data_IF_289249251083
#
_entry.id   IF_289249251083
#
_cell.length_a   1.000
_cell.length_b   1.000
_cell.length_c   1.000
_cell.angle_alpha   90.00
_cell.angle_beta   90.00
_cell.angle_gamma   90.00
#
_symmetry.space_group_name_H-M   'P 1'
#
loop_
_entity.id
_entity.type
_entity.pdbx_description
1 polymer ?
#
# COMPACT_ATOMS: atom_id res chain seq x y z
N UNK A 1 17.40 -21.91 46.38
CA UNK A 1 16.06 -22.14 45.57
C UNK A 1 16.76 -21.47 44.47
N UNK A 2 17.13 -22.90 43.63
CA UNK A 2 17.29 -22.61 41.99
C UNK A 2 16.46 -21.79 40.97
N UNK A 3 16.64 -20.72 40.87
CA UNK A 3 15.98 -19.86 39.64
C UNK A 3 15.90 -20.26 38.77
N UNK A 4 15.36 -21.59 37.82
CA UNK A 4 15.52 -22.01 36.94
C UNK A 4 15.10 -20.90 36.00
N UNK A 5 16.42 -20.46 35.36
CA UNK A 5 16.20 -19.97 34.05
C UNK A 5 16.00 -20.24 32.81
N UNK A 6 14.72 -20.32 32.09
CA UNK A 6 14.54 -20.56 30.80
C UNK A 6 15.06 -19.86 29.76
N UNK A 7 15.08 -20.18 28.65
CA UNK A 7 16.14 -19.77 27.52
C UNK A 7 14.90 -19.60 26.63
N UNK A 8 14.96 -18.14 26.36
CA UNK A 8 13.65 -17.86 25.82
C UNK A 8 14.41 -18.38 24.24
N UNK A 9 12.69 -19.08 23.65
CA UNK A 9 13.03 -18.95 21.97
C UNK A 9 13.00 -17.63 21.41
N UNK A 10 13.93 -17.41 20.18
CA UNK A 10 13.89 -16.30 19.51
C UNK A 10 13.59 -16.43 18.12
N UNK A 11 12.81 -18.06 17.26
CA UNK A 11 12.21 -18.39 16.01
C UNK A 11 11.38 -19.50 16.54
N UNK A 12 10.96 -20.12 15.53
CA UNK A 12 10.21 -21.05 15.52
C UNK A 12 11.08 -22.68 16.00
N UNK A 13 11.95 -22.45 15.17
CA UNK A 13 13.61 -24.16 14.53
C UNK A 13 14.20 -23.62 15.92
N UNK A 14 13.93 -22.35 16.83
CA UNK A 14 14.90 -22.81 18.03
C UNK A 14 14.76 -23.48 19.29
N UNK A 15 16.08 -23.90 19.86
CA UNK A 15 15.57 -24.60 21.18
C UNK A 15 15.35 -26.23 20.88
N UNK A 16 15.28 -26.57 19.17
CA UNK A 16 15.51 -28.12 19.07
C UNK A 16 13.34 -28.16 19.03
N UNK A 17 12.44 -27.45 18.98
CA UNK A 17 10.83 -27.84 19.15
C UNK A 17 11.07 -28.20 17.72
N UNK A 18 9.64 -29.14 17.58
CA UNK A 18 9.39 -30.07 16.78
C UNK A 18 7.74 -29.53 16.43
N UNK A 19 7.31 -28.55 15.33
CA UNK A 19 6.54 -27.95 15.11
C UNK A 19 5.27 -29.11 14.46
N UNK A 20 6.13 -29.84 14.20
CA UNK A 20 4.91 -31.07 13.38
C UNK A 20 4.59 -32.01 14.29
N UNK A 21 4.97 -32.39 15.78
CA UNK A 21 4.14 -32.87 16.87
C UNK A 21 4.44 -32.10 17.96
N UNK A 22 4.13 -30.58 18.57
CA UNK A 22 4.63 -29.87 18.93
C UNK A 22 4.01 -30.65 20.75
N UNK A 23 4.31 -30.69 21.87
CA UNK A 23 4.34 -31.22 23.24
C UNK A 23 3.22 -30.40 23.93
N UNK A 24 2.71 -30.38 24.28
CA UNK A 24 1.70 -29.04 24.47
C UNK A 24 2.42 -29.03 26.33
N UNK A 25 2.71 -30.05 26.91
CA UNK A 25 3.44 -29.97 28.32
C UNK A 25 5.15 -29.08 27.84
N UNK A 26 5.58 -29.22 27.17
CA UNK A 26 6.67 -28.23 26.81
C UNK A 26 6.59 -26.86 26.66
N UNK A 27 7.10 -26.23 27.79
CA UNK A 27 7.18 -24.52 27.95
C UNK A 27 7.86 -24.07 26.97
N UNK A 28 8.09 -24.19 26.24
CA UNK A 28 9.21 -23.46 25.07
C UNK A 28 8.42 -23.32 24.28
N UNK A 29 7.45 -24.05 23.77
CA UNK A 29 6.46 -24.39 22.88
C UNK A 29 5.32 -22.57 22.71
N UNK A 30 4.90 -22.25 24.54
CA UNK A 30 3.94 -21.59 24.53
C UNK A 30 5.00 -20.19 25.04
N UNK A 31 6.24 -20.35 24.95
CA UNK A 31 7.15 -19.39 25.28
C UNK A 31 7.23 -18.50 23.87
N UNK A 32 7.73 -19.46 22.57
CA UNK A 32 7.53 -19.50 21.70
C UNK A 32 6.34 -18.42 20.65
N UNK A 33 5.12 -19.13 21.62
CA UNK A 33 3.78 -18.34 20.96
C UNK A 33 4.20 -16.62 21.41
N UNK A 34 3.90 -16.58 22.68
CA UNK A 34 4.06 -15.54 23.37
C UNK A 34 5.23 -14.23 22.93
N UNK A 35 6.27 -15.21 22.15
CA UNK A 35 7.44 -14.45 21.71
C UNK A 35 7.13 -13.51 20.28
N UNK A 36 6.39 -14.51 19.33
CA UNK A 36 5.96 -14.28 18.07
C UNK A 36 5.08 -13.21 18.46
N UNK A 37 4.32 -12.76 19.12
CA UNK A 37 3.11 -12.27 19.69
C UNK A 37 3.32 -11.22 19.95
N UNK A 38 4.68 -10.78 20.36
CA UNK A 38 5.05 -9.61 21.13
C UNK A 38 6.12 -8.90 19.51
N UNK A 39 6.56 -9.55 18.56
CA UNK A 39 7.47 -9.04 17.57
C UNK A 39 6.14 -9.01 16.63
N UNK A 40 4.36 -9.80 16.35
CA UNK A 40 3.38 -8.82 16.04
C UNK A 40 2.53 -7.59 16.18
N UNK A 41 3.08 -7.35 17.36
CA UNK A 41 2.55 -6.01 18.49
C UNK A 41 3.37 -5.23 18.09
N UNK A 42 4.80 -5.46 17.80
CA UNK A 42 6.21 -3.86 17.46
C UNK A 42 6.20 -3.93 16.04
N UNK A 43 5.90 -4.65 15.25
CA UNK A 43 5.32 -3.96 13.90
C UNK A 43 4.60 -3.03 13.74
N UNK A 44 3.30 -2.64 14.01
CA UNK A 44 2.59 -1.95 13.10
C UNK A 44 2.58 -0.47 13.78
N UNK A 45 3.47 0.14 14.66
CA UNK A 45 3.69 1.38 15.11
C UNK A 45 2.89 1.89 15.77
N UNK A 46 1.52 1.48 16.31
CA UNK A 46 0.52 2.15 16.88
C UNK A 46 0.11 1.74 18.36
N UNK A 47 1.40 2.57 19.03
CA UNK A 47 1.56 3.09 20.18
C UNK A 47 0.64 1.65 21.28
N UNK A 48 1.10 0.07 21.47
CA UNK A 48 0.09 -0.78 21.52
C UNK A 48 0.69 -1.42 22.43
N UNK A 49 1.65 -0.63 23.78
CA UNK A 49 2.17 -1.31 24.35
C UNK A 49 1.39 -1.39 26.31
N UNK A 50 0.12 -0.97 26.41
CA UNK A 50 -0.19 -0.90 27.49
C UNK A 50 -1.55 -1.91 27.81
N UNK A 51 -2.26 -2.43 26.90
CA UNK A 51 -3.21 -3.39 27.48
C UNK A 51 -3.01 -4.88 27.46
N UNK A 52 -2.58 -5.33 26.03
CA UNK A 52 -1.84 -6.80 25.78
C UNK A 52 -0.83 -7.27 26.56
N UNK A 53 0.13 -6.46 27.34
CA UNK A 53 1.24 -6.99 27.86
C UNK A 53 0.94 -7.77 29.23
N UNK A 54 -0.18 -7.28 29.75
CA UNK A 54 -0.62 -7.96 31.21
C UNK A 54 -1.22 -10.22 30.97
N UNK A 55 -1.74 -9.59 29.66
CA UNK A 55 -2.23 -10.76 28.78
C UNK A 55 -1.65 -11.95 28.56
N UNK A 56 -0.57 -11.96 27.81
CA UNK A 56 1.08 -12.69 27.11
C UNK A 56 1.69 -13.02 28.57
N UNK A 57 1.68 -11.73 29.47
CA UNK A 57 2.32 -12.25 30.64
C UNK A 57 1.85 -13.73 31.66
N UNK A 58 0.64 -14.03 31.21
CA UNK A 58 -0.05 -15.18 31.86
C UNK A 58 0.45 -16.56 31.26
N UNK A 59 1.31 -16.69 30.02
CA UNK A 59 1.80 -17.60 29.43
C UNK A 59 2.81 -17.80 29.87
N UNK A 60 3.29 -18.74 31.12
CA UNK A 60 4.57 -18.24 31.78
C UNK A 60 5.31 -20.00 31.80
N UNK A 61 6.20 -20.57 31.59
CA UNK A 61 6.74 -21.71 31.88
C UNK A 61 6.37 -22.19 33.32
N UNK A 62 6.06 -21.37 34.30
CA UNK A 62 6.02 -21.95 35.67
C UNK A 62 4.61 -21.83 36.51
N UNK A 63 3.50 -21.66 35.17
CA UNK A 63 2.12 -22.64 35.62
C UNK A 63 1.47 -22.98 34.40
N UNK A 64 0.77 -23.91 34.76
CA UNK A 64 -0.34 -24.79 33.71
C UNK A 64 -0.72 -23.58 33.07
N UNK A 65 -0.95 -24.03 31.53
CA UNK A 65 -1.36 -23.19 30.88
C UNK A 65 -3.16 -23.14 30.71
N UNK A 66 -3.81 -22.10 31.76
CA UNK A 66 -5.48 -22.30 31.62
C UNK A 66 -6.48 -22.44 30.37
N UNK A 67 -7.66 -23.16 30.24
CA UNK A 67 -8.54 -22.81 29.18
C UNK A 67 -8.82 -20.96 28.81
N UNK A 68 -8.92 -20.39 29.86
CA UNK A 68 -8.80 -18.72 29.77
C UNK A 68 -7.55 -17.77 29.51
N UNK A 69 -6.68 -18.97 29.67
CA UNK A 69 -5.16 -18.51 28.96
C UNK A 69 -5.31 -18.58 27.69
N UNK A 70 -5.68 -19.81 27.00
CA UNK A 70 -5.87 -20.03 25.93
C UNK A 70 -6.98 -19.34 25.14
N UNK A 71 -8.54 -18.95 25.32
CA UNK A 71 -9.40 -18.25 24.86
C UNK A 71 -8.51 -16.89 24.89
N UNK A 72 -7.68 -16.24 25.84
CA UNK A 72 -7.29 -14.98 25.99
C UNK A 72 -5.82 -14.91 23.96
N UNK A 73 -5.60 -16.06 24.08
CA UNK A 73 -4.39 -16.08 22.96
C UNK A 73 -5.40 -15.73 21.76
N UNK A 74 -6.84 -16.45 21.58
CA UNK A 74 -7.95 -16.01 20.46
C UNK A 74 -8.41 -15.15 19.96
N UNK A 75 -8.12 -14.13 21.24
CA UNK A 75 -8.67 -12.74 21.42
C UNK A 75 -7.66 -11.72 20.94
N UNK A 76 -6.52 -12.40 21.38
CA UNK A 76 -5.34 -11.14 21.34
C UNK A 76 -5.02 -11.38 19.88
N UNK A 77 -5.10 -12.68 19.54
CA UNK A 77 -5.03 -12.95 17.61
C UNK A 77 -5.95 -12.23 17.34
N UNK A 78 -7.35 -11.76 17.39
CA UNK A 78 -8.54 -11.16 16.80
C UNK A 78 -8.03 -9.93 16.57
N UNK A 79 -7.47 -9.61 18.30
CA UNK A 79 -7.23 -8.57 18.23
C UNK A 79 -5.98 -7.72 17.21
N UNK A 80 -4.96 -8.22 17.29
CA UNK A 80 -3.73 -7.91 16.18
C UNK A 80 -4.56 -8.02 14.26
N UNK A 81 -5.51 -8.93 14.07
CA UNK A 81 -5.90 -9.08 12.95
C UNK A 81 -5.74 -7.32 12.68
N UNK A 82 -6.06 -6.25 12.93
CA UNK A 82 -6.71 -5.00 12.53
C UNK A 82 -5.81 -4.67 12.29
N UNK A 83 -4.26 -4.42 12.50
CA UNK A 83 -3.28 -3.68 12.25
C UNK A 83 -2.27 -4.26 10.74
N UNK A 84 -2.96 -5.69 10.46
CA UNK A 84 -2.45 -6.45 9.11
C UNK A 84 -3.27 -6.89 8.15
N UNK A 85 -2.54 -6.51 6.57
CA UNK A 85 -3.18 -6.21 5.13
C UNK A 85 -3.26 -7.58 5.02
N UNK A 86 -4.31 -7.70 4.31
CA UNK A 86 -4.51 -8.75 3.12
C UNK A 86 -3.94 -7.80 1.81
N UNK A 87 -3.06 -8.54 1.23
CA UNK A 87 -2.34 -8.24 0.21
C UNK A 87 -2.50 -9.25 -1.07
N UNK A 88 -3.61 -10.00 -1.04
CA UNK A 88 -3.93 -10.95 -2.10
C UNK A 88 -4.93 -10.33 -3.07
N UNK A 89 -4.65 -10.10 -4.32
CA UNK A 89 -5.71 -9.45 -5.06
C UNK A 89 -6.82 -10.38 -5.40
N UNK A 90 -6.82 -11.86 -5.14
CA UNK A 90 -8.00 -12.47 -5.61
C UNK A 90 -9.30 -12.46 -4.10
N UNK A 91 -8.78 -11.57 -3.32
CA UNK A 91 -9.93 -11.49 -1.89
C UNK A 91 -10.80 -9.76 -2.01
N UNK A 92 -10.02 -9.49 -2.96
CA UNK A 92 -10.66 -7.64 -3.75
C UNK A 92 -11.77 -7.79 -4.40
N UNK A 93 -12.97 -7.04 -4.17
CA UNK A 93 -13.81 -6.33 -4.86
C UNK A 93 -13.13 -6.01 -6.45
N UNK A 94 -14.45 -6.71 -7.55
CA UNK A 94 -13.63 -6.42 -8.59
C UNK A 94 -13.56 -4.39 -8.70
N UNK A 95 -14.08 -3.49 -8.16
CA UNK A 95 -14.04 -2.11 -7.98
C UNK A 95 -13.02 -1.79 -7.09
N UNK A 96 -12.62 -2.59 -6.40
CA UNK A 96 -11.06 -2.06 -5.26
C UNK A 96 -11.98 -1.67 -4.52
N UNK A 97 -12.85 -1.14 -4.35
CA UNK A 97 -13.58 -0.20 -3.28
C UNK A 97 -13.50 -0.85 -1.41
N UNK A 98 -12.56 -1.77 -1.11
CA UNK A 98 -12.49 -2.27 0.09
C UNK A 98 -11.22 -2.19 0.30
N UNK A 99 -10.44 -1.89 -0.92
CA UNK A 99 -8.65 -2.06 -0.95
C UNK A 99 -8.22 -0.75 -0.17
N UNK A 100 -7.49 -0.77 0.65
CA UNK A 100 -6.53 -1.90 1.14
C UNK A 100 -7.39 -2.43 2.53
N UNK A 101 -7.74 -3.79 2.46
CA UNK A 101 -8.32 -4.73 3.30
C UNK A 101 -7.60 -5.28 4.76
N UNK A 102 -7.69 -5.09 5.51
CA UNK A 102 -7.62 -5.31 7.12
C UNK A 102 -7.98 -6.71 6.97
N UNK A 103 -6.81 -7.44 7.64
CA UNK A 103 -7.03 -9.10 7.82
C UNK A 103 -8.06 -9.26 9.19
N UNK A 104 -9.00 -10.27 9.20
CA UNK A 104 -10.18 -10.62 9.73
C UNK A 104 -9.03 -11.86 10.17
N UNK A 105 -9.66 -12.33 11.68
CA UNK A 105 -9.79 -13.74 12.34
C UNK A 105 -10.58 -14.66 11.65
N UNK A 106 -11.72 -14.26 10.80
CA UNK A 106 -12.47 -15.45 9.48
C UNK A 106 -11.40 -15.47 8.14
N UNK A 107 -10.48 -14.44 7.55
CA UNK A 107 -9.98 -14.87 6.74
C UNK A 107 -8.26 -15.48 7.19
N UNK A 108 -7.99 -16.04 8.47
CA UNK A 108 -7.52 -16.39 8.82
C UNK A 108 -7.72 -18.05 9.32
N UNK A 109 -8.69 -18.19 9.70
CA UNK A 109 -8.75 -19.53 10.34
C UNK A 109 -9.64 -20.23 9.23
N UNK A 110 -9.97 -19.45 7.83
CA UNK A 110 -10.50 -19.97 6.73
C UNK A 110 -8.93 -20.64 5.57
N UNK A 111 -7.92 -20.46 5.97
CA UNK A 111 -6.75 -20.87 5.39
C UNK A 111 -6.35 -22.23 6.00
N UNK A 112 -6.02 -22.71 5.39
CA UNK A 112 -5.63 -24.37 5.80
C UNK A 112 -4.83 -24.48 6.62
N UNK A 113 -4.61 -25.48 7.45
CA UNK A 113 -4.13 -25.81 8.84
C UNK A 113 -3.78 -24.42 9.99
N UNK A 114 -5.12 -23.67 9.91
CA UNK A 114 -5.23 -22.51 10.45
C UNK A 114 -6.27 -22.83 11.65
N UNK A 115 -7.58 -23.86 11.10
CA UNK A 115 -8.77 -23.89 12.07
C UNK A 115 -9.12 -24.86 13.23
N UNK A 116 -8.50 -23.52 14.15
CA UNK A 116 -8.68 -23.60 15.80
C UNK A 116 -9.93 -23.52 16.65
N UNK A 117 -10.04 -24.53 17.31
CA UNK A 117 -11.36 -24.51 18.17
C UNK A 117 -10.94 -23.36 19.11
N UNK A 118 -12.71 -22.64 19.10
CA UNK A 118 -12.95 -21.25 20.10
C UNK A 118 -12.68 -21.43 21.59
N UNK A 119 -13.15 -22.56 21.96
CA UNK A 119 -13.29 -23.15 23.13
C UNK A 119 -12.74 -24.36 23.24
N UNK A 120 -11.29 -24.30 24.03
CA UNK A 120 -11.05 -25.20 24.20
C UNK A 120 -11.57 -25.63 25.80
N UNK A 121 -11.98 -27.06 26.07
CA UNK A 121 -12.43 -27.41 27.26
C UNK A 121 -11.30 -27.86 28.50
N UNK A 122 -11.72 -27.86 29.84
CA UNK A 122 -10.26 -27.83 30.51
C UNK A 122 -10.09 -29.33 30.91
N UNK A 123 -9.02 -29.44 30.54
CA UNK A 123 -8.00 -30.35 29.90
C UNK A 123 -8.19 -31.04 28.46
N UNK A 124 -8.56 -30.24 27.61
CA UNK A 124 -8.42 -30.55 26.03
C UNK A 124 -7.02 -30.40 25.41
N UNK A 125 -6.39 -29.44 26.17
CA UNK A 125 -4.76 -29.36 26.16
C UNK A 125 -4.34 -30.48 26.37
N UNK A 126 -4.24 -31.59 26.88
CA UNK A 126 -2.90 -32.90 26.10
C UNK A 126 -3.67 -33.49 25.76
N UNK A 127 -4.91 -33.41 25.61
CA UNK A 127 -5.31 -34.75 23.80
C UNK A 127 -5.01 -33.89 22.53
N UNK A 128 -5.41 -32.71 22.38
CA UNK A 128 -5.45 -31.99 20.92
C UNK A 128 -4.20 -30.80 21.54
N UNK A 129 -4.18 -30.56 22.61
CA UNK A 129 -2.80 -29.32 22.87
C UNK A 129 -1.90 -29.02 21.50
N UNK A 130 -1.02 -30.01 21.43
CA UNK A 130 -0.42 -30.40 19.98
C UNK A 130 -0.87 -29.95 18.34
N UNK A 131 -2.02 -30.48 18.15
CA UNK A 131 -2.87 -29.48 17.27
C UNK A 131 -2.82 -28.41 17.22
N UNK A 132 -3.68 -27.60 18.58
CA UNK A 132 -3.58 -26.28 19.04
C UNK A 132 -2.50 -25.60 18.35
N UNK A 133 -1.31 -25.75 19.35
CA UNK A 133 -0.37 -25.38 19.06
C UNK A 133 0.23 -25.05 17.69
N UNK A 134 -0.21 -25.88 16.99
CA UNK A 134 0.60 -25.86 15.54
C UNK A 134 -0.28 -24.69 14.68
N UNK A 135 -1.69 -24.75 15.28
CA UNK A 135 -2.54 -24.15 14.04
C UNK A 135 -2.77 -22.94 14.23
N UNK A 136 -2.46 -22.49 15.88
CA UNK A 136 -1.88 -20.56 16.42
C UNK A 136 -0.69 -20.07 15.48
N UNK A 137 0.56 -21.12 15.75
CA UNK A 137 1.30 -21.05 15.22
C UNK A 137 1.61 -20.30 13.86
N UNK A 138 0.70 -21.03 13.21
CA UNK A 138 0.55 -21.41 11.70
C UNK A 138 -1.04 -19.72 11.13
N UNK A 139 -2.04 -19.75 12.24
CA UNK A 139 -2.46 -18.03 12.05
C UNK A 139 -1.94 -17.01 12.46
N UNK A 140 -0.87 -17.03 13.58
CA UNK A 140 0.02 -16.07 13.79
C UNK A 140 0.98 -15.49 12.27
N UNK A 141 1.69 -16.75 11.41
CA UNK A 141 2.16 -16.61 10.45
C UNK A 141 1.64 -15.99 9.46
N UNK A 142 0.23 -16.00 9.57
CA UNK A 142 -0.53 -15.15 8.28
C UNK A 142 -0.41 -13.35 8.78
N UNK A 143 -0.26 -13.24 9.73
CA UNK A 143 -0.03 -11.64 10.51
C UNK A 143 1.79 -11.10 10.13
N UNK A 144 1.65 -10.92 8.75
CA UNK A 144 3.64 -10.63 8.42
C UNK A 144 3.42 -8.86 7.42
N UNK A 145 2.34 -8.51 6.96
CA UNK A 145 2.27 -7.14 6.35
C UNK A 145 1.39 -6.15 6.97
N UNK A 146 2.43 -5.51 7.40
CA UNK A 146 1.59 -4.15 7.85
C UNK A 146 1.69 -2.50 7.10
N UNK A 147 0.79 -1.77 7.11
CA UNK A 147 0.58 -0.64 6.35
C UNK A 147 2.10 0.48 7.09
N UNK A 148 2.75 0.47 6.14
CA UNK A 148 3.67 1.90 6.13
C UNK A 148 3.48 3.47 5.91
N UNK A 149 3.21 4.26 7.17
CA UNK A 149 2.48 5.33 7.17
C UNK A 149 3.92 6.83 7.08
N UNK A 150 4.89 5.96 7.14
CA UNK A 150 6.22 7.04 7.20
C UNK A 150 7.11 6.88 6.30
N UNK A 151 7.49 7.27 5.58
CA UNK A 151 8.76 7.53 4.46
C UNK A 151 9.29 8.61 4.95
N UNK A 152 10.34 8.81 4.20
CA UNK A 152 11.27 9.80 3.38
C UNK A 152 11.78 9.87 2.29
N UNK A 153 11.73 10.84 1.61
CA UNK A 153 12.38 11.05 0.49
C UNK A 153 12.04 12.22 -0.74
N UNK A 154 11.88 12.16 -1.78
CA UNK A 154 11.70 13.14 -3.13
C UNK A 154 10.82 12.75 -3.64
N UNK A 155 9.76 14.36 -4.10
CA UNK A 155 8.95 13.62 -4.88
C UNK A 155 9.43 14.67 -6.05
N UNK A 156 9.22 14.20 -7.16
CA UNK A 156 9.39 14.29 -8.51
C UNK A 156 8.06 14.90 -9.23
N UNK A 157 8.44 16.32 -9.70
CA UNK A 157 7.21 16.46 -10.63
C UNK A 157 7.61 16.74 -11.78
N UNK A 158 7.07 16.87 -13.07
CA UNK A 158 7.09 17.88 -14.02
C UNK A 158 5.13 17.98 -14.14
N UNK A 159 5.36 19.79 -14.59
CA UNK A 159 4.25 20.23 -14.71
C UNK A 159 4.27 21.48 -15.75
N UNK A 160 3.87 21.12 -17.13
CA UNK A 160 3.63 22.27 -18.22
C UNK A 160 2.01 22.66 -18.58
N UNK A 161 2.06 24.03 -18.33
CA UNK A 161 0.90 24.72 -18.76
C UNK A 161 1.04 25.56 -20.21
N UNK A 162 0.14 25.96 -21.23
CA UNK A 162 0.35 27.21 -22.10
C UNK A 162 -1.03 27.31 -22.33
N UNK A 163 -1.54 28.57 -22.46
CA UNK A 163 -2.27 29.32 -22.38
C UNK A 163 -3.02 30.12 -23.63
N UNK A 164 -4.02 29.73 -24.32
CA UNK A 164 -4.76 30.20 -25.74
C UNK A 164 -3.81 29.88 -27.15
N UNK A 165 -3.21 28.65 -27.36
CA UNK A 165 -2.78 28.10 -28.55
C UNK A 165 -4.02 27.74 -29.23
N UNK A 166 -3.39 27.62 -30.52
CA UNK A 166 -4.65 26.54 -31.65
C UNK A 166 -4.17 25.28 -30.33
N UNK A 167 -5.44 24.21 -30.84
CA UNK A 167 -5.19 22.68 -30.28
C UNK A 167 -3.77 22.27 -31.09
N UNK A 168 -3.41 21.77 -31.57
CA UNK A 168 -2.63 21.24 -32.36
C UNK A 168 -1.18 21.63 -32.33
N UNK A 169 -0.77 22.91 -31.24
CA UNK A 169 -0.08 23.32 -30.36
C UNK A 169 0.23 23.43 -28.89
N UNK A 170 -1.23 23.61 -28.52
CA UNK A 170 -1.26 23.27 -27.32
C UNK A 170 -0.81 22.43 -26.20
N UNK A 171 -0.80 20.95 -26.72
CA UNK A 171 -0.44 19.87 -26.02
C UNK A 171 1.31 20.28 -26.11
N UNK A 172 1.68 20.42 -27.23
CA UNK A 172 3.22 20.25 -27.59
C UNK A 172 4.10 21.41 -27.18
N UNK A 173 3.04 22.70 -26.72
CA UNK A 173 3.97 23.58 -25.77
C UNK A 173 3.57 23.06 -24.37
N UNK A 174 2.65 22.54 -23.91
CA UNK A 174 2.50 22.18 -22.26
C UNK A 174 3.66 20.94 -22.00
N UNK A 175 3.86 20.19 -23.33
CA UNK A 175 4.73 19.35 -23.14
C UNK A 175 6.69 19.93 -23.00
N UNK A 176 6.78 20.81 -23.75
CA UNK A 176 7.76 22.04 -23.78
C UNK A 176 8.15 22.45 -22.44
N UNK A 177 7.35 22.85 -22.12
CA UNK A 177 7.50 23.17 -20.19
C UNK A 177 7.42 22.29 -19.48
N UNK A 178 6.99 21.28 -19.44
CA UNK A 178 7.00 20.04 -18.44
C UNK A 178 8.33 19.54 -18.86
N UNK A 179 8.98 19.23 -19.73
CA UNK A 179 10.15 18.62 -20.11
C UNK A 179 11.80 19.54 -20.61
N UNK A 180 10.99 20.92 -21.00
CA UNK A 180 12.17 21.67 -21.24
C UNK A 180 13.15 22.32 -20.31
N UNK A 181 13.03 21.84 -18.81
CA UNK A 181 14.10 21.86 -17.90
C UNK A 181 14.31 20.18 -17.82
N UNK A 182 15.28 20.46 -18.20
CA UNK A 182 16.07 18.43 -18.19
C UNK A 182 15.79 18.35 -17.18
N UNK A 183 16.12 18.78 -15.60
CA UNK A 183 15.48 18.38 -14.39
C UNK A 183 13.88 18.49 -13.80
N UNK A 184 13.43 16.93 -13.44
CA UNK A 184 12.34 17.33 -12.82
C UNK A 184 12.51 18.05 -11.75
N UNK A 185 11.00 19.13 -11.13
CA UNK A 185 11.05 19.86 -9.92
C UNK A 185 10.85 18.79 -8.82
N UNK A 186 11.86 18.75 -7.53
CA UNK A 186 12.34 18.10 -6.79
C UNK A 186 11.72 18.32 -5.10
N UNK A 187 11.08 18.11 -4.37
CA UNK A 187 10.70 18.67 -3.05
C UNK A 187 10.69 17.62 -2.23
N UNK A 188 11.26 17.62 -0.72
CA UNK A 188 11.72 16.59 0.19
C UNK A 188 10.14 15.82 0.74
N UNK A 189 9.49 14.84 0.57
CA UNK A 189 8.73 14.82 1.97
C UNK A 189 9.33 14.36 3.45
N UNK A 190 8.92 14.43 4.46
CA UNK A 190 9.42 13.82 5.59
C UNK A 190 8.59 13.16 6.30
N UNK A 191 8.55 11.89 7.30
CA UNK A 191 7.73 11.62 7.78
C UNK A 191 6.30 11.10 7.68
N UNK A 192 6.31 11.32 6.20
CA UNK A 192 4.52 10.87 5.76
C UNK A 192 5.04 10.26 4.31
N UNK A 193 3.58 9.32 4.45
CA UNK A 193 3.60 8.39 3.07
C UNK A 193 2.75 9.88 1.77
N UNK A 194 3.14 9.56 0.89
CA UNK A 194 2.94 9.94 -0.73
C UNK A 194 1.27 9.12 -0.55
N UNK A 195 -0.18 9.91 -0.94
CA UNK A 195 -0.93 9.16 -0.67
C UNK A 195 -1.90 9.17 -2.49
N UNK A 196 -1.22 9.86 -3.38
CA UNK A 196 -1.58 10.06 -4.56
C UNK A 196 -0.84 10.03 -5.67
N UNK A 197 -0.71 9.07 -6.22
CA UNK A 197 0.09 9.22 -8.01
C UNK A 197 -0.70 9.28 -9.40
N UNK A 198 -0.24 10.56 -10.53
CA UNK A 198 -0.92 10.26 -11.52
C UNK A 198 -0.06 10.86 -12.43
N UNK A 199 -0.30 10.71 -13.95
CA UNK A 199 0.47 11.24 -14.80
C UNK A 199 -0.86 11.43 -16.18
N UNK A 200 -0.83 12.63 -16.45
CA UNK A 200 -1.72 12.96 -17.57
C UNK A 200 -1.38 13.81 -18.12
N UNK A 201 -1.79 14.19 -19.60
CA UNK A 201 -2.05 15.57 -20.27
C UNK A 201 -3.34 15.90 -20.52
N UNK A 202 -4.09 17.20 -20.75
CA UNK A 202 -5.66 17.26 -21.04
C UNK A 202 -5.40 18.57 -21.84
N UNK A 203 -6.64 19.22 -22.33
CA UNK A 203 -7.18 20.50 -22.75
C UNK A 203 -8.06 21.06 -22.39
N UNK A 204 -8.37 22.27 -22.25
CA UNK A 204 -9.87 22.44 -22.26
C UNK A 204 -10.03 23.59 -23.31
N UNK A 205 -10.90 24.34 -23.58
CA UNK A 205 -11.59 24.76 -24.92
C UNK A 205 -11.72 26.39 -24.03
N UNK A 206 -10.94 26.83 -24.49
CA UNK A 206 -10.94 28.27 -23.37
C UNK A 206 -12.08 29.25 -24.67
N UNK A 207 -11.81 29.28 -25.71
CA UNK A 207 -11.88 30.77 -26.30
C UNK A 207 -12.48 30.78 -27.94
N UNK A 208 -13.55 30.63 -28.47
CA UNK A 208 -14.03 30.76 -29.83
C UNK A 208 -13.73 32.09 -30.36
N UNK A 209 -13.42 31.72 -31.91
CA UNK A 209 -14.04 32.94 -32.91
C UNK A 209 -15.16 33.63 -32.50
N UNK A 210 -15.29 34.79 -32.68
CA UNK A 210 -16.28 36.20 -31.81
C UNK A 210 -16.73 36.29 -33.89
N UNK A 211 -17.75 36.20 -34.33
CA UNK A 211 -18.22 36.53 -35.86
C UNK A 211 -17.73 38.27 -36.15
N UNK A 212 -18.42 38.67 -35.23
CA UNK A 212 -18.02 40.63 -35.46
C UNK A 212 -16.93 41.02 -35.29
N UNK A 213 -15.66 40.17 -34.30
CA UNK A 213 -14.45 41.12 -34.67
C UNK A 213 -13.90 41.59 -35.32
N UNK A 214 -13.81 42.87 -34.92
CA UNK A 214 -12.98 43.56 -36.42
C UNK A 214 -11.64 44.15 -35.37
N UNK A 215 -10.97 43.55 -34.58
CA UNK A 215 -9.63 43.64 -34.03
C UNK A 215 -8.28 42.35 -34.88
N UNK A 216 -7.19 42.47 -34.55
CA UNK A 216 -6.60 41.31 -34.87
C UNK A 216 -7.54 40.11 -35.07
N UNK A 217 -7.55 39.29 -36.74
CA UNK A 217 -7.72 38.35 -36.50
C UNK A 217 -6.77 36.99 -36.12
N UNK A 218 -5.80 37.27 -35.54
CA UNK A 218 -5.31 36.26 -34.93
C UNK A 218 -5.50 36.46 -33.53
N UNK A 219 -6.21 37.09 -32.98
CA UNK A 219 -6.96 37.56 -31.62
C UNK A 219 -8.34 37.14 -31.62
N UNK A 220 -8.91 36.48 -33.02
CA UNK A 220 -10.04 35.81 -33.09
C UNK A 220 -10.32 34.58 -33.44
N UNK A 221 -9.12 33.70 -33.05
CA UNK A 221 -8.61 32.02 -33.26
C UNK A 221 -9.15 31.25 -32.29
N UNK A 222 -9.80 29.99 -32.19
CA UNK A 222 -10.05 29.34 -31.51
C UNK A 222 -8.83 28.62 -31.05
N UNK A 223 -9.21 28.68 -29.10
CA UNK A 223 -8.09 28.85 -28.40
C UNK A 223 -8.05 27.61 -27.25
N UNK A 224 -7.12 26.97 -26.86
CA UNK A 224 -6.96 25.95 -25.95
C UNK A 224 -6.03 26.49 -25.06
N UNK A 225 -6.27 25.58 -23.63
CA UNK A 225 -5.41 26.17 -22.35
C UNK A 225 -4.81 24.35 -22.22
N UNK A 226 -3.59 24.01 -23.02
CA UNK A 226 -2.81 22.66 -22.71
C UNK A 226 -1.90 22.60 -21.10
N UNK A 227 -1.99 21.38 -20.87
CA UNK A 227 -1.34 20.58 -19.47
C UNK A 227 -1.09 19.46 -19.50
N UNK A 228 0.32 19.48 -18.94
CA UNK A 228 1.17 18.22 -18.69
C UNK A 228 1.47 17.75 -17.40
N UNK A 229 1.11 16.80 -16.63
CA UNK A 229 1.23 16.55 -15.20
C UNK A 229 1.64 15.49 -14.88
N UNK A 230 2.99 15.20 -14.01
CA UNK A 230 2.81 14.11 -13.60
C UNK A 230 3.43 14.36 -12.42
N UNK A 231 3.90 13.25 -11.28
CA UNK A 231 4.38 12.67 -10.27
C UNK A 231 5.14 11.82 -10.17
N UNK A 232 5.79 11.39 -9.17
CA UNK A 232 6.99 10.37 -9.14
C UNK A 232 7.43 10.53 -7.66
N UNK A 233 7.77 9.03 -6.68
CA UNK A 233 8.29 9.11 -5.59
C UNK A 233 9.80 8.36 -5.23
N UNK A 234 10.89 9.32 -5.39
CA UNK A 234 12.02 8.38 -4.80
C UNK A 234 11.89 8.27 -3.11
N UNK A 235 12.33 6.75 -2.66
CA UNK A 235 11.71 6.69 -1.72
C UNK A 235 13.56 6.10 -0.51
N UNK A 236 13.90 6.93 0.17
CA UNK A 236 14.66 6.41 0.76
C UNK A 236 15.54 6.26 2.25
N UNK A 237 14.06 6.30 2.93
CA UNK A 237 14.22 5.85 4.30
C UNK A 237 12.46 5.55 4.49
N UNK A 238 12.32 4.63 5.20
CA UNK A 238 11.04 3.81 5.87
C UNK A 238 11.83 3.78 7.23
N UNK A 239 10.27 4.08 8.35
CA UNK A 239 10.42 4.12 9.61
C UNK A 239 9.71 2.29 10.43
N UNK A 240 11.28 1.79 10.34
CA UNK A 240 10.42 0.56 11.35
C UNK A 240 11.09 0.38 12.16
N UNK A 241 10.23 -0.24 12.90
CA UNK A 241 9.83 -0.76 14.53
C UNK A 241 10.91 -2.31 14.91
N UNK A 242 10.85 -3.09 14.53
CA UNK A 242 12.19 -4.01 14.88
C UNK A 242 13.06 -3.92 14.56
N UNK A 243 14.64 -3.54 15.26
CA UNK A 243 15.50 -3.11 14.99
C UNK A 243 16.07 -4.46 14.16
N UNK A 244 17.11 -4.30 13.24
CA UNK A 244 17.74 -5.10 12.17
C UNK A 244 17.17 -6.29 11.41
N UNK A 245 15.86 -6.06 11.00
CA UNK A 245 14.60 -6.51 10.80
C UNK A 245 14.70 -6.23 8.93
N UNK A 246 15.07 -7.05 7.88
CA UNK A 246 14.69 -6.63 6.41
C UNK A 246 13.53 -6.91 6.39
N UNK A 247 12.93 -5.46 5.21
CA UNK A 247 11.17 -6.07 4.61
C UNK A 247 11.23 -5.70 3.02
N UNK A 248 10.50 -6.47 2.71
CA UNK A 248 9.92 -6.33 1.35
C UNK A 248 9.06 -4.99 1.33
N UNK A 249 9.57 -4.08 0.85
CA UNK A 249 8.38 -2.48 0.69
C UNK A 249 7.30 -3.10 -0.24
N UNK A 250 6.32 -3.23 -0.36
CA UNK A 250 5.06 -3.27 -1.09
C UNK A 250 4.21 -2.02 -1.76
N UNK A 251 4.98 -1.62 -2.67
CA UNK A 251 3.75 -0.31 -2.83
C UNK A 251 2.68 -0.72 -4.12
N UNK A 252 1.61 -0.19 -3.26
CA UNK A 252 0.09 -0.37 -4.07
C UNK A 252 -0.35 1.05 -4.59
N UNK A 253 -0.51 0.91 -5.67
CA UNK A 253 -1.73 2.00 -6.17
C UNK A 253 -2.59 1.40 -6.77
N UNK A 254 -3.87 2.16 -6.59
CA UNK A 254 -5.07 1.80 -7.31
C UNK A 254 -5.41 3.10 -8.14
N UNK A 255 -5.31 2.94 -9.47
CA UNK A 255 -5.51 3.78 -10.42
C UNK A 255 -6.97 3.62 -11.64
N UNK A 256 -6.94 4.84 -12.07
CA UNK A 256 -7.85 5.09 -13.11
C UNK A 256 -7.69 5.88 -13.98
N UNK A 257 -8.59 6.53 -15.37
CA UNK A 257 -8.83 7.31 -16.01
C UNK A 257 -8.71 8.47 -14.84
N UNK A 258 -8.13 10.06 -15.81
CA UNK A 258 -8.50 11.08 -14.85
C UNK A 258 -9.27 11.63 -14.43
N UNK A 259 -9.72 12.26 -13.09
CA UNK A 259 -11.35 12.70 -13.36
C UNK A 259 -11.09 13.83 -12.66
N UNK A 260 -12.23 14.87 -13.14
CA UNK A 260 -12.64 16.05 -12.64
C UNK A 260 -12.05 16.63 -13.75
N UNK A 261 -12.18 18.10 -14.24
CA UNK A 261 -12.41 19.21 -15.11
C UNK A 261 -10.52 19.69 -15.09
N UNK A 262 -10.38 19.98 -16.26
CA UNK A 262 -8.82 21.09 -16.01
C UNK A 262 -9.64 22.73 -15.21
N UNK A 263 -8.49 23.45 -14.86
CA UNK A 263 -9.00 24.66 -13.97
C UNK A 263 -9.76 25.15 -14.68
N UNK A 264 -10.24 25.71 -15.66
CA UNK A 264 -10.71 26.88 -16.20
C UNK A 264 -12.33 26.03 -17.17
N UNK A 265 -12.45 24.88 -16.52
CA UNK A 265 -13.73 24.12 -17.37
C UNK A 265 -14.72 23.31 -16.06
N UNK A 266 -15.79 23.67 -16.63
CA UNK A 266 -17.04 22.78 -15.79
C UNK A 266 -17.08 21.84 -15.70
N UNK A 267 -16.64 21.05 -16.97
CA UNK A 267 -16.67 19.66 -17.22
C UNK A 267 -15.35 18.77 -18.15
N UNK A 268 -15.36 17.89 -17.39
CA UNK A 268 -14.84 16.84 -18.06
C UNK A 268 -15.46 15.89 -18.95
N UNK A 269 -15.31 16.43 -20.48
CA UNK A 269 -16.08 15.72 -21.45
C UNK A 269 -15.57 14.18 -21.42
N UNK A 270 -14.03 14.12 -21.97
CA UNK A 270 -13.29 13.18 -22.00
C UNK A 270 -12.58 12.56 -21.23
N UNK A 271 -12.51 11.37 -20.56
CA UNK A 271 -11.38 10.99 -20.01
C UNK A 271 -10.91 9.44 -20.76
N UNK A 272 -9.38 9.42 -20.84
CA UNK A 272 -9.29 8.52 -21.61
C UNK A 272 -8.02 7.60 -21.02
N UNK A 273 -8.11 6.55 -20.40
CA UNK A 273 -7.03 5.73 -19.16
C UNK A 273 -5.83 5.56 -20.19
N UNK A 274 -4.69 5.77 -20.08
CA UNK A 274 -3.52 5.90 -20.85
C UNK A 274 -2.34 5.82 -19.70
N UNK A 275 -1.80 4.79 -19.29
CA UNK A 275 -0.29 4.17 -18.14
C UNK A 275 0.92 4.97 -18.75
N UNK A 276 1.13 5.15 -20.14
CA UNK A 276 1.99 5.39 -20.86
C UNK A 276 2.74 3.89 -20.84
N UNK A 277 4.22 4.35 -20.52
CA UNK A 277 5.73 3.51 -19.98
C UNK A 277 5.55 3.36 -18.56
N UNK A 278 4.84 3.78 -17.81
CA UNK A 278 4.67 3.50 -15.68
C UNK A 278 4.73 2.25 -15.94
N UNK A 279 4.55 1.35 -16.74
CA UNK A 279 4.34 -0.11 -16.66
C UNK A 279 2.76 -0.40 -15.89
N UNK A 280 2.07 0.82 -15.56
CA UNK A 280 0.75 0.61 -14.91
C UNK A 280 -0.77 0.09 -15.34
N UNK A 281 -1.03 -0.66 -14.64
CA UNK A 281 -2.71 -1.03 -16.12
C UNK A 281 -3.59 -0.66 -14.74
N UNK A 282 -4.97 -0.55 -15.73
CA UNK A 282 -6.36 0.08 -14.89
C UNK A 282 -6.76 -0.69 -13.62
N UNK A 283 -6.83 -0.05 -12.58
CA UNK A 283 -7.34 -0.85 -11.64
C UNK A 283 -6.00 -1.17 -10.17
N UNK A 284 -5.89 -2.43 -9.36
CA UNK A 284 -4.53 -2.42 -8.64
C UNK A 284 -3.54 -2.47 -9.10
N UNK A 285 -2.43 -2.04 -8.80
CA UNK A 285 -0.72 -2.48 -9.38
C UNK A 285 -0.10 -2.49 -8.03
N UNK A 286 0.52 -3.56 -7.43
CA UNK A 286 1.39 -3.97 -6.87
C UNK A 286 2.90 -4.00 -7.27
N UNK A 287 3.74 -3.04 -6.65
CA UNK A 287 5.29 -3.01 -6.37
C UNK A 287 5.99 -3.77 -5.35
N UNK A 288 6.88 -4.22 -5.66
CA UNK A 288 7.66 -5.19 -4.52
C UNK A 288 9.06 -4.70 -4.65
N UNK A 289 9.81 -4.23 -3.97
CA UNK A 289 10.92 -4.07 -3.46
C UNK A 289 11.85 -4.88 -2.30
N UNK A 290 12.90 -5.55 -2.34
CA UNK A 290 13.11 -5.85 -0.79
C UNK A 290 14.14 -4.65 -0.79
N UNK A 291 14.12 -4.71 0.47
CA UNK A 291 14.89 -3.14 1.50
C UNK A 291 15.76 -4.12 2.63
N UNK A 292 16.94 -4.22 2.71
CA UNK A 292 17.90 -4.79 3.46
C UNK A 292 17.86 -3.52 4.94
N UNK A 293 17.94 -2.36 4.34
CA UNK A 293 18.28 -1.68 5.54
C UNK A 293 16.99 -0.26 5.06
N UNK A 294 16.06 -0.53 5.85
CA UNK A 294 15.05 0.49 5.81
C UNK A 294 15.36 1.74 6.26
N UNK A 295 17.04 2.22 6.69
CA UNK A 295 17.27 3.42 6.94
C UNK A 295 18.37 4.06 5.78
N UNK A 296 18.28 3.09 4.57
CA UNK A 296 18.87 3.50 3.66
C UNK A 296 19.16 2.59 2.29
N UNK A 297 17.67 2.69 1.40
CA UNK A 297 17.94 2.54 -0.10
C UNK A 297 17.54 3.27 -1.22
N UNK A 298 17.57 3.15 -2.31
CA UNK A 298 17.05 3.62 -3.14
C UNK A 298 15.79 3.07 -3.55
N UNK A 299 14.63 3.42 -3.87
CA UNK A 299 13.47 2.92 -4.83
C UNK A 299 12.55 3.80 -5.25
N UNK A 300 12.02 3.71 -6.43
CA UNK A 300 11.52 4.74 -7.14
C UNK A 300 9.89 4.00 -7.51
N UNK A 301 9.08 5.22 -7.55
CA UNK A 301 7.52 4.57 -7.35
C UNK A 301 6.94 5.60 -8.92
N UNK A 302 6.25 5.42 -9.91
CA UNK A 302 6.28 5.61 -10.84
C UNK A 302 6.95 6.67 -12.29
N UNK A 303 6.42 7.22 -13.11
CA UNK A 303 7.69 7.30 -13.98
C UNK A 303 7.17 9.00 -14.01
N UNK A 304 8.28 9.81 -14.20
CA UNK A 304 8.43 11.09 -14.46
C UNK A 304 8.72 11.49 -15.83
N UNK A 305 8.76 10.59 -16.71
CA UNK A 305 9.33 10.89 -18.01
C UNK A 305 8.17 10.51 -18.84
N UNK A 306 7.22 9.71 -18.43
CA UNK A 306 6.12 9.16 -19.11
C UNK A 306 4.54 9.96 -19.44
N UNK A 307 4.44 11.09 -19.83
CA UNK A 307 3.22 11.63 -19.96
C UNK A 307 2.60 11.30 -21.17
N UNK A 308 1.34 10.40 -20.95
CA UNK A 308 0.53 10.43 -22.29
C UNK A 308 -0.12 11.27 -22.95
N UNK A 309 0.51 11.43 -24.20
CA UNK A 309 -0.26 12.78 -25.15
C UNK A 309 -1.66 12.78 -25.24
N UNK A 310 -2.43 13.92 -25.10
CA UNK A 310 -3.68 14.12 -25.29
C UNK A 310 -3.91 14.60 -26.52
N UNK A 311 -4.94 13.89 -27.56
CA UNK A 311 -5.36 14.36 -28.62
C UNK A 311 -6.81 13.99 -28.85
N UNK A 312 -7.60 14.65 -27.69
CA UNK A 312 -9.07 14.86 -27.99
C UNK A 312 -9.15 16.04 -27.04
N UNK A 313 -9.70 16.64 -28.60
CA UNK A 313 -10.55 17.85 -28.60
C UNK A 313 -11.51 18.54 -28.24
N UNK A 314 -11.69 18.83 -27.00
CA UNK A 314 -12.58 19.21 -26.09
C UNK A 314 -13.91 20.45 -26.68
N UNK A 315 -14.90 20.38 -26.90
CA UNK A 315 -15.60 21.34 -27.46
C UNK A 315 -16.59 21.66 -26.32
N UNK A 316 -16.71 23.00 -26.22
CA UNK A 316 -17.48 24.14 -25.18
C UNK A 316 -18.95 24.82 -25.97
N UNK A 317 -19.04 25.49 -25.21
CA UNK A 317 -20.58 26.01 -25.65
C UNK A 317 -19.98 27.47 -25.51
N UNK A 318 -20.54 28.64 -26.28
CA UNK A 318 -20.35 30.31 -25.94
C UNK A 318 -21.73 30.51 -26.65
N UNK A 319 -21.91 31.65 -26.71
CA UNK A 319 -22.82 32.57 -27.27
C UNK A 319 -22.37 33.37 -27.93
N UNK A 320 -23.16 34.56 -28.64
CA UNK A 320 -23.03 34.93 -29.50
C UNK A 320 -21.82 35.95 -29.66
N UNK A 321 -21.72 36.35 -28.82
CA UNK A 321 -20.44 37.04 -28.14
C UNK A 321 -19.31 36.78 -28.20
N UNK A 322 -18.93 35.42 -28.25
CA UNK A 322 -18.24 34.41 -27.89
C UNK A 322 -17.69 34.08 -26.19
N UNK A 323 -18.79 34.34 -25.38
CA UNK A 323 -18.74 34.50 -24.00
C UNK A 323 -18.91 32.81 -24.01
N UNK A 324 -18.28 31.58 -22.95
CA UNK A 324 -18.52 30.93 -22.40
C UNK A 324 -19.63 30.56 -21.81
N UNK A 325 -20.80 29.22 -22.34
CA UNK A 325 -21.75 29.34 -21.74
C UNK A 325 -21.54 28.23 -20.79
N UNK A 326 -20.49 27.33 -20.91
CA UNK A 326 -19.97 25.84 -20.65
C UNK A 326 -18.86 25.68 -21.24
N UNK A 327 -17.65 25.40 -20.37
CA UNK A 327 -16.50 25.03 -20.84
C UNK A 327 -16.06 23.87 -20.76
N UNK A 328 -15.88 22.96 -21.55
CA UNK A 328 -15.20 21.54 -20.98
C UNK A 328 -13.47 21.23 -21.56
N UNK A 329 -13.17 20.36 -21.15
CA UNK A 329 -11.86 20.00 -21.03
C UNK A 329 -11.94 18.12 -21.37
N UNK A 330 -10.85 17.75 -22.12
CA UNK A 330 -10.50 16.17 -21.98
C UNK A 330 -9.04 16.41 -21.72
N UNK A 331 -8.74 15.23 -21.28
CA UNK A 331 -7.56 14.29 -20.53
C UNK A 331 -7.21 12.51 -20.53
N UNK A 332 -6.10 12.76 -21.20
CA UNK A 332 -5.69 11.38 -21.50
C UNK A 332 -4.19 10.69 -20.21
N UNK A 333 -4.42 10.36 -19.76
CA UNK A 333 -3.40 9.45 -18.63
C UNK A 333 -4.07 8.73 -17.13
N UNK A 334 -3.59 8.48 -15.85
CA UNK A 334 -3.98 8.00 -14.97
C UNK A 334 -4.10 9.21 -14.06
N UNK A 335 -5.04 8.92 -12.56
CA UNK A 335 -4.89 9.41 -11.57
C UNK A 335 -5.16 8.41 -10.11
N UNK A 336 -4.81 8.32 -9.49
CA UNK A 336 -4.99 7.40 -8.38
C UNK A 336 -4.30 7.58 -7.26
N UNK A 337 -4.82 6.83 -5.82
CA UNK A 337 -4.35 6.55 -4.82
C UNK A 337 -3.62 5.69 -4.54
N UNK A 338 -2.57 5.82 -3.87
CA UNK A 338 -1.44 5.16 -3.46
C UNK A 338 -0.93 4.57 -2.28
N UNK A 339 -0.70 2.97 -1.86
CA UNK A 339 -0.19 2.78 -0.31
C UNK A 339 0.87 2.28 -0.50
N UNK A 340 1.33 2.06 0.96
CA UNK A 340 2.48 1.39 0.88
C UNK A 340 2.15 0.67 2.15
N UNK A 341 2.95 -0.46 2.17
CA UNK A 341 3.30 -1.79 3.13
C UNK A 341 4.53 -2.62 3.29
N UNK A 342 4.94 -2.65 4.56
CA UNK A 342 5.72 -3.27 5.29
C UNK A 342 5.31 -4.96 4.87
N UNK A 343 5.60 -5.84 4.48
CA UNK A 343 6.13 -7.43 4.82
C UNK A 343 7.06 -7.85 4.91
N UNK A 344 7.01 -8.45 6.27
CA UNK A 344 8.09 -9.35 6.63
C UNK A 344 8.23 -10.60 6.62
N UNK A 345 7.84 -11.17 5.98
CA UNK A 345 8.09 -12.48 5.39
C UNK A 345 9.86 -13.08 4.44
N UNK A 346 10.23 -11.82 4.76
CA UNK A 346 11.51 -11.90 3.89
C UNK A 346 12.88 -12.57 4.92
N UNK A 347 13.58 -12.75 3.79
CA UNK A 347 14.69 -13.69 4.62
C UNK A 347 14.78 -13.16 5.94
N UNK A 348 15.04 -11.63 7.01
CA UNK A 348 15.64 -11.50 8.13
C UNK A 348 14.39 -10.40 8.28
N UNK A 349 13.22 -11.04 7.81
CA UNK A 349 11.95 -10.05 8.54
C UNK A 349 12.05 -10.61 9.89
N UNK A 350 10.59 -11.25 10.22
CA UNK A 350 10.09 -11.61 11.50
C UNK A 350 11.06 -12.91 11.61
N UNK A 351 11.27 -13.09 13.02
CA UNK A 351 12.07 -14.32 13.07
C UNK A 351 10.70 -15.57 13.21
N UNK A 352 9.52 -15.42 13.76
CA UNK A 352 8.88 -16.17 13.84
C UNK A 352 8.01 -16.75 13.02
N UNK A 353 8.27 -16.15 11.53
CA UNK A 353 7.57 -16.61 10.31
C UNK A 353 7.65 -17.89 9.86
N UNK A 354 6.17 -18.17 8.63
CA UNK A 354 6.27 -19.37 8.22
C UNK A 354 7.77 -19.57 7.80
N UNK A 355 8.07 -21.05 7.65
CA UNK A 355 9.57 -21.90 7.69
C UNK A 355 9.35 -21.38 5.91
N UNK A 356 10.63 -21.81 5.36
CA UNK A 356 10.85 -22.24 3.84
C UNK A 356 10.79 -23.45 3.66
N UNK A 357 9.44 -24.27 4.29
CA UNK A 357 8.41 -25.90 4.17
C UNK A 357 8.31 -26.14 2.60
N UNK A 358 9.32 -26.34 1.66
CA UNK A 358 9.61 -26.57 0.40
C UNK A 358 7.54 -27.18 -0.35
N UNK A 359 7.18 -26.05 -1.21
CA UNK A 359 6.48 -26.26 -2.15
C UNK A 359 5.21 -25.00 -2.06
N UNK A 360 5.53 -23.68 -2.76
CA UNK A 360 4.94 -22.70 -3.43
C UNK A 360 5.90 -22.49 -4.97
N UNK A 361 6.01 -23.24 -5.43
CA UNK A 361 6.40 -22.99 -7.14
C UNK A 361 5.01 -23.10 -7.86
N UNK A 362 4.35 -22.72 -8.80
CA UNK A 362 3.56 -22.27 -9.68
C UNK A 362 2.77 -21.00 -9.83
N UNK A 363 2.67 -20.17 -10.02
CA UNK A 363 3.43 -20.12 -11.63
C UNK A 363 3.05 -18.49 -12.09
#
# INVERSE_FOLDING_TARGET
MEVISYEEPRSWDDLGMDWNDPDPRDARYILALRNAFFERMAAPQEGYYTYSWNILHGLSPRKAVSAEALRRVIVELEYLCRFYYNLDPEVYKDDFSDFPRIMRLNDIVTQEDCEFFMNASYGAILDHGGEWLRKIKNAICCLHVVQCYRAWGTTLTRSGSEHDPPFDESIGKAFEYAFGDTQPSESEFKNTMPKSIYSWSGNNHWKCPRPDFEGDPEDNKDGYCGYAQCVAYRFRRLRRWLANSEVDLVMAAVIDSPTGPTGWSNELATSVFDAGESGFERGLNLVRTHVDDPTDFDFTFGNIDSIPRNEVVPTSDFDSEGVAIWRRSAKRGYEGKMYAFLDYECENGFKFRAGTGAGSTGG
#
